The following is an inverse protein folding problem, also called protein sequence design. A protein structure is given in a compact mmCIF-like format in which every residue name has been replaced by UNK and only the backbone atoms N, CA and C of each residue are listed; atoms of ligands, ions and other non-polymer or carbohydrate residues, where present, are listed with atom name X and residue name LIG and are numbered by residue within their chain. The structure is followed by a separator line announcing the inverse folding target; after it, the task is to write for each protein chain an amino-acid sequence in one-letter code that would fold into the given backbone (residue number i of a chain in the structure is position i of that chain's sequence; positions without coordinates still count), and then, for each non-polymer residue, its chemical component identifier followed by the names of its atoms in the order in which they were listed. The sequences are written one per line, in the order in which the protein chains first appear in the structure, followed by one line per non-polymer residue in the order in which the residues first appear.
data_IF_536334980495
#
_entry.id   IF_536334980495
#
_cell.length_a   1.000
_cell.length_b   1.000
_cell.length_c   1.000
_cell.angle_alpha   90.00
_cell.angle_beta   90.00
_cell.angle_gamma   90.00
#
_symmetry.space_group_name_H-M   'P 1'
#
loop_
_entity.id
_entity.type
_entity.pdbx_description
1 polymer ?
#
# COMPACT_ATOMS: atom_id res chain seq x y z
N UNK A 1 8.33 11.28 8.70
CA UNK A 1 7.92 10.49 8.35
C UNK A 1 8.89 9.47 6.96
N UNK A 2 9.04 8.30 6.32
CA UNK A 2 9.54 7.64 5.36
C UNK A 2 8.69 7.05 4.60
N UNK A 3 9.23 7.47 3.44
CA UNK A 3 8.94 6.76 2.02
C UNK A 3 9.12 6.04 1.33
N UNK A 4 9.42 4.76 0.30
CA UNK A 4 9.51 4.11 -0.26
C UNK A 4 9.92 4.62 -1.53
N UNK A 5 11.00 4.99 -2.56
CA UNK A 5 10.77 4.96 -4.07
C UNK A 5 10.10 3.52 -4.61
N UNK A 6 9.31 4.16 -5.60
CA UNK A 6 8.81 3.04 -5.67
C UNK A 6 9.32 1.92 -7.01
N UNK A 7 10.58 2.63 -7.52
CA UNK A 7 11.39 1.95 -8.36
C UNK A 7 12.72 1.59 -7.80
N UNK A 8 13.07 -0.18 -7.77
CA UNK A 8 14.52 -0.09 -8.02
C UNK A 8 15.51 0.60 -8.41
N UNK A 9 16.57 1.32 -7.60
CA UNK A 9 17.70 1.98 -8.27
C UNK A 9 18.88 1.10 -8.94
N UNK A 10 19.87 1.50 -9.73
CA UNK A 10 20.51 1.20 -10.76
C UNK A 10 21.30 -0.46 -10.45
N UNK A 11 21.57 -0.55 -8.74
CA UNK A 11 22.08 -1.42 -7.93
C UNK A 11 21.83 -2.88 -7.08
N UNK A 12 20.58 -2.72 -7.93
CA UNK A 12 19.43 -3.94 -7.74
C UNK A 12 18.94 -3.14 -6.16
N UNK A 13 18.36 -2.30 -5.72
CA UNK A 13 18.44 -1.95 -4.05
C UNK A 13 17.10 -0.56 -4.08
N UNK A 14 16.03 -0.36 -3.34
CA UNK A 14 15.31 -0.13 -3.18
C UNK A 14 15.95 2.10 -2.26
N UNK A 15 15.27 2.76 -3.21
CA UNK A 15 15.39 4.06 -1.72
C UNK A 15 14.59 4.29 -0.89
N UNK A 16 15.00 4.78 0.39
CA UNK A 16 13.86 4.73 1.04
C UNK A 16 14.00 6.64 1.80
N UNK A 17 13.62 7.02 1.82
CA UNK A 17 13.84 8.80 2.21
C UNK A 17 13.16 8.90 3.32
N UNK A 18 13.41 9.66 4.09
CA UNK A 18 12.89 10.55 5.49
C UNK A 18 12.35 12.04 4.81
N UNK A 19 11.16 12.34 4.98
CA UNK A 19 10.65 13.60 4.62
C UNK A 19 9.70 14.32 6.38
N UNK A 20 9.96 15.91 6.09
CA UNK A 20 9.64 16.66 6.78
C UNK A 20 7.73 16.75 6.72
N UNK A 21 6.87 17.04 7.23
CA UNK A 21 5.58 17.12 6.81
C UNK A 21 5.44 18.06 5.92
N UNK A 22 6.49 19.56 5.99
CA UNK A 22 6.23 20.10 5.18
C UNK A 22 6.77 19.97 3.59
N UNK A 23 7.77 19.13 3.62
CA UNK A 23 8.53 18.58 2.05
C UNK A 23 7.82 17.21 1.73
N UNK A 24 6.52 16.96 2.25
CA UNK A 24 6.28 15.63 1.85
C UNK A 24 5.93 15.23 0.60
N UNK A 25 6.48 14.33 -0.53
CA UNK A 25 5.87 14.38 -1.70
C UNK A 25 4.31 13.83 -1.84
N UNK A 26 3.98 13.74 -2.89
CA UNK A 26 2.52 12.89 -3.37
C UNK A 26 2.68 11.50 -3.07
N UNK A 27 2.54 10.81 -2.45
CA UNK A 27 2.63 9.43 -2.24
C UNK A 27 1.30 8.41 -2.23
N UNK A 28 1.45 7.23 -2.67
CA UNK A 28 0.90 6.11 -2.44
C UNK A 28 0.81 5.42 -0.72
N UNK A 29 -0.09 4.64 -0.61
CA UNK A 29 0.07 4.01 0.77
C UNK A 29 -0.51 2.57 0.40
N UNK A 30 0.17 1.81 1.46
CA UNK A 30 -0.54 0.13 1.31
C UNK A 30 -0.56 -0.37 2.52
N UNK A 31 -1.93 -0.15 2.58
CA UNK A 31 -2.90 -1.15 3.85
C UNK A 31 -2.86 -2.77 3.79
N UNK A 32 -2.14 -3.15 5.08
CA UNK A 32 -2.13 -4.88 4.34
C UNK A 32 -2.31 -5.57 5.96
N UNK A 33 -2.61 -6.57 5.87
CA UNK A 33 -2.71 -7.38 7.14
C UNK A 33 -1.17 -8.39 6.98
N UNK A 34 -0.62 -8.31 8.09
CA UNK A 34 0.62 -8.90 8.45
C UNK A 34 0.53 -9.97 8.06
N UNK A 35 1.56 -10.86 7.59
CA UNK A 35 1.51 -12.49 7.68
C UNK A 35 3.10 -12.61 8.02
N UNK A 36 3.62 -14.48 8.23
CA UNK A 36 4.76 -14.84 8.02
C UNK A 36 5.31 -14.21 7.14
N UNK A 37 6.70 -13.81 7.30
CA UNK A 37 7.89 -13.47 6.09
C UNK A 37 8.22 -12.03 5.27
N UNK A 38 6.99 -10.74 6.44
CA UNK A 38 7.24 -9.55 6.26
C UNK A 38 8.95 -9.44 5.82
N UNK A 39 9.07 -8.13 4.71
CA UNK A 39 9.98 -7.37 4.72
C UNK A 39 10.15 -6.39 5.64
N UNK A 40 11.00 -6.55 6.20
CA UNK A 40 11.25 -5.20 7.16
C UNK A 40 11.75 -3.96 6.98
N UNK A 41 12.33 -2.87 7.57
CA UNK A 41 13.15 -2.12 7.34
C UNK A 41 14.66 -2.18 7.55
N UNK A 42 15.28 -3.30 8.41
CA UNK A 42 16.47 -3.77 9.19
C UNK A 42 16.77 -4.55 7.76
N UNK A 43 16.03 -5.25 7.27
CA UNK A 43 16.24 -6.31 5.79
C UNK A 43 16.53 -5.94 5.01
N UNK A 44 15.93 -4.53 4.83
CA UNK A 44 16.52 -3.59 3.36
C UNK A 44 17.77 -2.80 3.62
N UNK A 45 17.78 -2.71 4.87
CA UNK A 45 19.32 -1.76 4.72
C UNK A 45 20.35 -2.78 5.29
N UNK A 46 20.49 -3.87 5.06
CA UNK A 46 21.25 -5.20 5.73
C UNK A 46 21.52 -5.67 4.71
N UNK A 47 20.32 -6.52 4.14
CA UNK A 47 20.79 -7.43 3.49
C UNK A 47 19.63 -7.63 2.02
N UNK A 48 19.56 -7.31 0.97
CA UNK A 48 18.57 -7.15 0.26
C UNK A 48 18.20 -8.83 -1.26
N UNK A 49 19.12 -8.89 -0.54
CA UNK A 49 19.12 -10.44 -1.37
C UNK A 49 18.08 -11.29 -0.50
N UNK A 50 18.46 -11.59 0.48
CA UNK A 50 17.57 -11.93 2.08
C UNK A 50 16.21 -11.49 1.91
N UNK A 51 16.06 -10.15 1.77
CA UNK A 51 14.79 -9.73 1.67
C UNK A 51 14.05 -10.21 0.82
N UNK A 52 14.64 -10.24 -0.73
CA UNK A 52 13.74 -11.12 -1.89
C UNK A 52 13.39 -12.22 -1.60
N UNK A 53 13.89 -13.45 -0.85
CA UNK A 53 13.54 -14.77 -0.73
C UNK A 53 12.40 -14.46 0.30
N UNK A 54 11.57 -13.28 0.57
CA UNK A 54 10.40 -13.50 1.84
C UNK A 54 9.64 -13.14 1.22
N UNK A 55 8.18 -13.90 1.25
CA UNK A 55 6.81 -14.00 0.45
C UNK A 55 6.60 -12.86 1.03
N UNK A 56 6.48 -11.53 1.70
CA UNK A 56 6.66 -10.33 1.93
C UNK A 56 7.24 -9.06 0.51
N UNK A 57 7.97 -9.71 -0.03
CA UNK A 57 8.78 -9.01 -0.33
C UNK A 57 7.89 -8.65 -2.39
N UNK A 58 7.75 -9.81 -2.71
CA UNK A 58 6.70 -9.95 -3.85
C UNK A 58 5.61 -8.92 -3.89
N UNK A 59 4.85 -8.37 -2.82
CA UNK A 59 3.68 -7.89 -2.62
C UNK A 59 4.37 -5.96 -2.67
N UNK A 60 5.59 -5.76 -2.07
CA UNK A 60 6.21 -4.55 -2.18
C UNK A 60 6.45 -4.35 -3.46
N UNK A 61 7.37 -5.25 -4.34
CA UNK A 61 8.02 -4.87 -5.79
C UNK A 61 6.16 -4.67 -6.49
N UNK A 62 5.32 -5.26 -6.38
CA UNK A 62 4.34 -5.42 -7.38
C UNK A 62 3.30 -3.88 -6.73
N UNK A 63 3.26 -3.94 -5.51
CA UNK A 63 2.61 -2.14 -4.80
C UNK A 63 3.32 -1.13 -5.68
N UNK A 64 4.59 -1.37 -5.52
CA UNK A 64 5.95 -0.31 -6.19
C UNK A 64 5.82 0.02 -7.43
N UNK A 65 5.48 -1.17 -8.09
CA UNK A 65 5.12 -0.76 -9.85
C UNK A 65 3.84 -0.22 -10.33
N UNK A 66 2.56 -0.70 -9.64
CA UNK A 66 1.46 -0.16 -9.24
C UNK A 66 1.66 0.98 -9.18
N UNK A 67 2.08 1.82 -8.43
CA UNK A 67 2.10 3.00 -7.92
C UNK A 67 2.53 3.77 -8.70
N UNK A 68 3.84 3.55 -9.07
CA UNK A 68 4.35 3.73 -10.27
C UNK A 68 4.09 4.29 -11.36
N UNK A 69 3.51 3.27 -12.30
CA UNK A 69 2.14 3.08 -13.01
C UNK A 69 0.97 4.58 -13.34
N UNK A 70 0.46 4.32 -11.73
CA UNK A 70 -0.34 5.25 -11.94
C UNK A 70 0.24 7.06 -11.40
N UNK A 71 1.47 7.67 -11.35
CA UNK A 71 1.85 8.40 -11.30
C UNK A 71 2.31 8.30 -10.11
N UNK A 72 2.79 7.59 -9.08
CA UNK A 72 3.24 8.35 -8.08
C UNK A 72 5.14 7.64 -7.82
N UNK A 73 5.34 8.32 -7.57
CA UNK A 73 6.83 7.33 -7.36
C UNK A 73 7.33 7.36 -6.15
N UNK A 74 6.51 8.19 -4.88
CA UNK A 74 6.42 7.22 -3.48
C UNK A 74 5.45 6.49 -3.12
N UNK A 75 5.49 5.75 -2.29
CA UNK A 75 4.60 4.83 -1.72
C UNK A 75 5.42 4.51 0.06
N UNK A 76 4.13 4.49 0.93
CA UNK A 76 4.41 4.36 2.21
C UNK A 76 3.52 2.44 2.42
N UNK A 77 4.57 2.37 3.17
CA UNK A 77 4.33 0.65 3.70
C UNK A 77 4.55 0.58 5.31
N UNK A 78 3.79 0.25 6.17
CA UNK A 78 3.72 0.27 7.77
C UNK A 78 5.18 -0.54 8.35
N UNK A 79 5.34 -1.72 7.15
CA UNK A 79 6.76 -2.88 7.70
C UNK A 79 7.51 -2.30 6.93
N UNK A 80 8.32 -1.52 6.49
CA UNK A 80 9.43 -0.80 6.07
C UNK A 80 9.41 1.05 6.50
N UNK A 81 8.47 1.74 6.92
CA UNK A 81 8.49 3.43 6.85
C UNK A 81 8.24 3.56 8.35
N UNK A 82 8.24 2.31 9.20
CA UNK A 82 8.22 2.62 10.56
C UNK A 82 9.25 1.45 11.51
N UNK A 83 10.47 2.32 12.02
CA UNK A 83 11.70 1.58 12.97
C UNK A 83 10.49 1.09 13.81
N UNK A 84 9.98 -0.03 14.20
CA UNK A 84 9.36 -0.67 15.15
C UNK A 84 10.15 -1.19 16.30
N UNK A 85 11.47 -0.98 16.61
CA UNK A 85 12.40 -1.38 17.20
C UNK A 85 12.57 -0.08 18.06
N UNK A 86 12.16 0.98 17.69
CA UNK A 86 12.11 2.28 18.36
C UNK A 86 10.49 2.68 18.47
N UNK A 87 10.82 2.15 20.47
CA UNK A 87 9.26 2.76 20.76
C UNK A 87 8.81 3.94 20.61
N UNK A 88 9.75 4.97 20.63
CA UNK A 88 9.17 6.30 20.65
C UNK A 88 8.71 6.75 18.76
N UNK A 89 9.52 6.11 17.86
CA UNK A 89 8.79 6.16 16.84
C UNK A 89 7.63 5.46 16.79
N UNK A 90 7.25 4.34 17.23
CA UNK A 90 6.21 2.84 16.78
C UNK A 90 5.07 3.97 17.07
N UNK A 91 5.50 4.87 18.91
CA UNK A 91 4.44 5.63 19.53
C UNK A 91 3.89 7.05 18.51
N UNK A 92 5.13 7.86 18.02
CA UNK A 92 4.75 8.76 16.69
C UNK A 92 3.63 8.30 15.45
N UNK A 93 3.97 6.88 15.37
CA UNK A 93 3.83 6.72 13.69
C UNK A 93 2.11 5.82 14.30
N UNK A 94 1.58 5.61 15.66
CA UNK A 94 0.38 5.37 16.11
C UNK A 94 -0.05 6.51 15.92
N UNK A 95 0.38 7.41 16.23
CA UNK A 95 -0.65 8.92 16.19
C UNK A 95 -0.37 9.65 14.99
N UNK A 96 0.58 9.12 14.27
CA UNK A 96 0.16 10.29 12.78
C UNK A 96 -0.46 9.12 11.71
N UNK A 97 -0.57 8.02 12.13
CA UNK A 97 -1.03 7.05 10.92
C UNK A 97 -2.55 7.94 10.40
N UNK A 98 -3.13 7.88 10.96
CA UNK A 98 -4.18 8.70 10.49
C UNK A 98 -4.18 9.64 9.31
N UNK A 99 -3.41 10.48 9.67
CA UNK A 99 -3.17 11.73 9.03
C UNK A 99 -2.45 11.45 7.72
N UNK A 100 -1.40 10.13 7.75
CA UNK A 100 -0.70 9.54 6.40
C UNK A 100 -1.73 8.90 5.38
N UNK A 101 -2.54 8.27 6.22
CA UNK A 101 -3.71 8.08 5.04
C UNK A 101 -4.69 8.68 4.70
N UNK A 102 -4.80 9.82 5.30
CA UNK A 102 -5.82 10.71 4.76
C UNK A 102 -4.90 11.86 3.77
N UNK A 103 -3.85 12.30 3.63
CA UNK A 103 -2.67 12.99 2.86
C UNK A 103 -2.30 11.94 1.87
N UNK A 104 -2.01 10.60 1.62
CA UNK A 104 -2.06 9.79 0.74
C UNK A 104 -2.88 9.91 -0.68
N UNK A 105 -2.72 10.41 -1.69
CA UNK A 105 -2.86 10.50 -3.14
C UNK A 105 -3.82 9.01 -3.24
N UNK A 106 -3.33 7.88 -2.72
CA UNK A 106 -4.41 6.58 -3.04
C UNK A 106 -3.68 5.71 -2.32
N UNK A 107 -4.74 4.59 -1.82
CA UNK A 107 -4.61 4.05 -0.56
C UNK A 107 -4.92 2.33 -1.12
N UNK A 108 -3.96 1.27 -1.34
CA UNK A 108 -3.92 -0.02 -2.17
C UNK A 108 -4.26 -0.34 -0.77
N UNK A 109 -5.36 -1.57 -0.84
CA UNK A 109 -5.28 -2.42 0.26
C UNK A 109 -5.34 -3.52 -0.16
N UNK A 110 -4.05 -4.46 0.34
CA UNK A 110 -3.70 -5.71 -0.12
C UNK A 110 -4.77 -7.15 0.88
N UNK A 111 -5.33 -7.67 0.26
CA UNK A 111 -6.19 -8.72 0.60
C UNK A 111 -5.17 -9.88 0.22
N UNK A 112 -4.07 -10.44 1.37
CA UNK A 112 -3.62 -12.01 1.28
C UNK A 112 -4.59 -12.98 1.02
N UNK A 113 -5.73 -12.88 1.61
CA UNK A 113 -6.15 -14.16 1.70
C UNK A 113 -7.50 -14.56 0.64
N UNK A 114 -7.51 -13.73 -0.52
CA UNK A 114 -8.16 -13.74 -1.64
C UNK A 114 -7.47 -13.71 -2.91
N UNK A 115 -7.41 -14.80 -3.57
CA UNK A 115 -8.87 -15.72 -3.75
C UNK A 115 -9.52 -16.61 -2.65
N UNK A 116 -8.57 -17.01 -2.04
CA UNK A 116 -9.08 -18.22 -1.25
C UNK A 116 -10.29 -17.98 -0.63
N UNK A 117 -11.00 -16.89 -0.44
CA UNK A 117 -11.79 -16.50 0.43
C UNK A 117 -12.58 -15.57 -0.83
N UNK A 118 -14.19 -15.17 -0.22
CA UNK A 118 -14.48 -14.07 -0.79
C UNK A 118 -14.16 -12.62 -0.20
N UNK A 119 -13.85 -11.89 -0.93
CA UNK A 119 -13.70 -10.38 -0.47
C UNK A 119 -14.10 -9.85 0.61
N UNK A 120 -15.57 -9.76 1.31
CA UNK A 120 -16.51 -9.77 2.12
C UNK A 120 -15.59 -10.55 3.74
N UNK A 121 -15.08 -11.62 3.15
CA UNK A 121 -14.27 -12.75 4.46
C UNK A 121 -13.04 -12.39 4.87
N UNK A 122 -12.61 -11.77 3.96
CA UNK A 122 -11.00 -11.27 4.31
C UNK A 122 -10.60 -10.95 5.63
N UNK A 123 -9.55 -11.43 5.54
CA UNK A 123 -8.97 -11.15 7.45
C UNK A 123 -8.70 -9.31 7.61
N UNK A 124 -8.84 -8.84 6.70
CA UNK A 124 -8.87 -7.37 5.84
C UNK A 124 -9.71 -6.51 6.51
N UNK A 125 -11.01 -7.34 6.48
CA UNK A 125 -12.27 -6.13 6.82
C UNK A 125 -12.12 -6.53 8.62
N UNK A 126 -11.83 -7.62 9.21
CA UNK A 126 -11.99 -7.92 10.90
C UNK A 126 -11.18 -7.45 11.58
N UNK A 127 -9.81 -6.40 11.28
CA UNK A 127 -9.03 -5.95 11.57
C UNK A 127 -9.29 -4.49 12.22
N UNK A 128 -9.24 -4.21 13.28
CA UNK A 128 -9.55 -2.81 13.91
C UNK A 128 -9.37 -1.49 13.23
N UNK A 129 -7.93 -1.68 13.11
CA UNK A 129 -7.02 -0.94 12.14
C UNK A 129 -7.90 -0.51 10.57
N UNK A 130 -8.00 -1.63 9.56
CA UNK A 130 -8.31 -1.50 8.46
C UNK A 130 -9.46 -0.16 8.12
N UNK A 131 -10.62 -0.23 9.70
CA UNK A 131 -11.38 1.16 9.17
C UNK A 131 -10.67 1.86 9.15
N UNK A 132 -9.94 2.64 9.72
CA UNK A 132 -9.01 4.17 9.38
C UNK A 132 -8.19 4.08 8.00
N UNK A 133 -7.59 3.30 8.02
CA UNK A 133 -7.26 2.81 6.38
C UNK A 133 -7.95 2.71 4.81
N UNK A 134 -9.35 2.41 5.42
CA UNK A 134 -10.45 2.11 4.71
C UNK A 134 -10.94 4.01 4.44
N UNK A 135 -11.33 5.04 5.54
CA UNK A 135 -12.25 6.19 5.46
C UNK A 135 -11.50 7.38 5.45
N UNK A 136 -10.06 7.13 5.76
CA UNK A 136 -8.94 8.36 5.95
C UNK A 136 -9.14 9.06 4.51
N UNK A 137 -8.13 8.13 3.72
CA UNK A 137 -7.67 8.50 2.35
C UNK A 137 -8.93 9.34 1.24
N UNK A 138 -8.40 9.79 0.77
CA UNK A 138 -9.79 10.73 -0.52
C UNK A 138 -10.25 9.93 -0.99
N UNK A 139 -9.00 8.78 -2.10
CA UNK A 139 -9.12 7.66 -2.84
C UNK A 139 -8.46 6.14 -2.43
N UNK A 140 -9.61 5.11 -2.47
CA UNK A 140 -9.13 3.79 -1.88
C UNK A 140 -9.03 3.23 -3.30
N UNK A 141 -8.22 1.86 -3.14
CA UNK A 141 -8.31 0.55 -4.16
C UNK A 141 -8.03 -0.92 -3.53
N UNK A 142 -8.69 -1.59 -3.50
CA UNK A 142 -8.57 -3.17 -3.11
C UNK A 142 -7.69 -4.06 -4.40
N UNK A 143 -6.61 -4.37 -3.78
CA UNK A 143 -5.66 -5.33 -4.38
C UNK A 143 -6.16 -6.92 -3.76
N UNK A 144 -5.58 -7.55 -4.89
CA UNK A 144 -6.09 -9.24 -4.38
C UNK A 144 -4.17 -9.77 -4.39
N UNK A 145 -4.42 -10.73 -3.38
CA UNK A 145 -3.30 -11.46 -3.37
C UNK A 145 -3.24 -12.81 -4.57
N UNK A 146 -2.55 -12.44 -5.34
CA UNK A 146 -2.03 -12.80 -6.42
C UNK A 146 -2.18 -11.87 -8.17
N UNK A 147 -0.50 -11.80 -8.18
CA UNK A 147 -0.66 -9.99 -8.79
C UNK A 147 -0.88 -11.20 -10.87
N UNK A 148 -1.30 -11.33 -10.68
CA UNK A 148 -2.36 -10.92 -12.45
C UNK A 148 -2.30 -9.64 -12.32
N UNK A 149 -1.41 -8.83 -13.35
CA UNK A 149 -1.89 -7.37 -13.05
C UNK A 149 -2.92 -7.15 -14.17
N UNK A 150 -4.36 -7.84 -13.55
CA UNK A 150 -5.63 -7.65 -13.97
C UNK A 150 -6.01 -6.05 -13.47
N UNK A 151 -5.32 -5.33 -14.90
CA UNK A 151 -6.10 -3.93 -14.62
C UNK A 151 -7.49 -4.17 -14.64
N UNK A 152 -7.22 -2.69 -13.90
CA UNK A 152 -8.88 -1.75 -13.40
C UNK A 152 -8.75 -0.32 -13.51
N UNK A 153 -9.08 0.06 -14.92
CA UNK A 153 -8.88 1.42 -15.15
C UNK A 153 -10.62 2.18 -15.54
N UNK A 154 -10.54 3.38 -15.22
CA UNK A 154 -11.97 4.45 -15.48
C UNK A 154 -11.23 5.47 -16.16
N UNK A 155 -12.48 5.65 -17.51
CA UNK A 155 -12.21 7.15 -18.11
C UNK A 155 -11.57 7.47 -19.74
N UNK A 156 -12.22 7.86 -20.98
CA UNK A 156 -12.77 9.17 -20.90
C UNK A 156 -13.94 9.40 -21.65
N UNK A 157 -15.32 9.67 -21.32
CA UNK A 157 -15.58 11.28 -21.68
C UNK A 157 -16.60 11.64 -20.44
N UNK A 158 -15.31 12.40 -19.21
CA UNK A 158 -15.66 12.68 -18.51
C UNK A 158 -16.03 11.13 -17.37
N UNK A 159 -14.88 10.72 -16.57
CA UNK A 159 -14.43 9.66 -15.51
C UNK A 159 -15.16 8.37 -15.27
N UNK A 160 -15.47 7.77 -16.80
CA UNK A 160 -16.19 6.45 -16.44
C UNK A 160 -15.54 5.24 -17.69
N UNK A 161 -14.91 4.00 -17.03
CA UNK A 161 -14.01 3.50 -18.20
C UNK A 161 -15.37 1.55 -17.36
N UNK A 162 -16.19 0.63 -17.79
CA UNK A 162 -16.58 -0.78 -17.17
C UNK A 162 -15.79 -1.95 -17.65
N UNK A 163 -15.69 -2.43 -16.50
CA UNK A 163 -14.87 -3.86 -16.84
C UNK A 163 -15.97 -4.89 -16.63
N UNK A 164 -15.67 -5.61 -17.28
CA UNK A 164 -15.58 -6.83 -17.07
C UNK A 164 -15.24 -8.25 -16.44
N UNK A 165 -15.41 -8.73 -15.05
CA UNK A 165 -15.23 -9.58 -14.25
C UNK A 165 -15.52 -10.74 -14.70
N UNK A 166 -15.20 -12.16 -14.80
CA UNK A 166 -14.87 -13.31 -14.61
C UNK A 166 -15.36 -13.82 -12.90
N UNK A 167 -15.63 -12.51 -12.16
CA UNK A 167 -16.29 -12.73 -11.69
C UNK A 167 -17.05 -11.74 -10.65
N UNK A 168 -18.76 -11.25 -10.86
CA UNK A 168 -19.21 -10.15 -10.53
C UNK A 168 -19.03 -9.21 -9.38
N UNK A 169 -18.16 -8.82 -8.71
CA UNK A 169 -18.09 -7.93 -7.62
C UNK A 169 -16.85 -6.98 -7.30
N UNK A 170 -16.86 -6.18 -8.12
CA UNK A 170 -15.98 -4.69 -8.08
C UNK A 170 -16.67 -3.26 -7.19
N UNK A 171 -16.03 -2.94 -6.35
CA UNK A 171 -16.61 -2.34 -5.21
C UNK A 171 -15.71 -1.08 -5.34
N UNK A 172 -16.24 0.20 -5.93
CA UNK A 172 -15.12 1.48 -5.76
C UNK A 172 -16.12 2.45 -4.58
N UNK A 173 -15.20 2.75 -3.86
CA UNK A 173 -15.69 3.98 -2.47
C UNK A 173 -14.93 5.44 -3.19
N UNK A 174 -15.95 6.00 -3.45
CA UNK A 174 -15.75 7.12 -3.56
C UNK A 174 -16.45 8.53 -2.27
N UNK A 175 -15.83 8.95 -1.32
CA UNK A 175 -16.37 9.79 -0.45
C UNK A 175 -17.03 10.85 -1.00
N UNK A 176 -18.33 10.72 -0.90
CA UNK A 176 -18.99 12.45 -1.32
C UNK A 176 -18.74 13.07 -0.60
N UNK A 177 -18.64 14.57 -1.01
CA UNK A 177 -18.40 15.69 0.25
C UNK A 177 -19.81 15.75 0.09
N UNK A 178 -19.93 16.36 1.49
CA UNK A 178 -21.41 17.17 2.04
C UNK A 178 -21.15 18.45 1.78
#
# INVERSE_FOLDING_TARGET
MRLLYTKEIENGNYEIKEFSESETPRYAILSHTWEQGEVTLQDMEGNLARAREKEGFDKIEKCGLLAWHMGYEWIWIDTFCIDKTSSAELSEAINSMYKWYEQAGICFAYLADVPQKEMKDSRWFTRGWTLQELIAPRKSRILRCNVDATWVQRGPSAGYFRLYLNTSQSIFWRKRRR
#
